data_IF_982331911891
#
_entry.id   IF_982331911891
#
_cell.length_a   1.000
_cell.length_b   1.000
_cell.length_c   1.000
_cell.angle_alpha   90.00
_cell.angle_beta   90.00
_cell.angle_gamma   90.00
#
_symmetry.space_group_name_H-M   'P 1'
#
loop_
_entity.id
_entity.type
_entity.pdbx_description
1 polymer ?
#
# COMPACT_ATOMS: atom_id res chain seq x y z
N UNK A 1 -5.14 -28.48 17.09
CA UNK A 1 -6.06 -26.72 16.67
C UNK A 1 -5.60 -25.32 16.16
N UNK A 2 -4.91 -24.74 17.29
CA UNK A 2 -4.26 -23.31 17.05
C UNK A 2 -2.88 -23.93 16.20
N UNK A 3 -1.99 -24.81 16.33
CA UNK A 3 -0.93 -24.53 15.43
C UNK A 3 -1.19 -25.54 14.33
N UNK A 4 -2.45 -26.31 13.85
CA UNK A 4 -2.79 -26.77 12.49
C UNK A 4 -3.13 -25.30 11.63
N UNK A 5 -3.97 -24.66 12.27
CA UNK A 5 -4.29 -23.25 11.47
C UNK A 5 -3.31 -22.45 11.27
N UNK A 6 -2.29 -22.63 11.97
CA UNK A 6 -0.69 -21.75 11.42
C UNK A 6 -0.21 -22.63 10.39
N UNK A 7 -0.27 -23.80 10.28
CA UNK A 7 0.28 -24.83 9.43
C UNK A 7 -0.42 -24.74 7.92
N UNK A 8 -1.79 -24.15 7.57
CA UNK A 8 -2.67 -23.93 6.89
C UNK A 8 -1.49 -23.16 5.49
N UNK A 9 -1.63 -23.52 4.53
CA UNK A 9 -0.46 -23.01 3.27
C UNK A 9 -0.72 -21.39 3.33
N UNK A 10 -2.39 -20.78 3.41
CA UNK A 10 -2.77 -19.54 3.17
C UNK A 10 -2.30 -18.40 4.62
N UNK A 11 -1.87 -18.88 5.27
CA UNK A 11 -1.53 -17.99 6.58
C UNK A 11 -0.03 -18.17 6.58
N UNK A 12 0.96 -19.39 6.08
CA UNK A 12 2.43 -19.39 5.57
C UNK A 12 2.63 -18.50 4.83
N UNK A 13 1.63 -17.89 3.52
CA UNK A 13 1.79 -17.24 2.10
C UNK A 13 1.19 -16.20 2.64
N UNK A 14 0.50 -15.76 3.09
CA UNK A 14 -0.03 -14.58 3.92
C UNK A 14 1.01 -14.22 4.91
N UNK A 15 1.75 -14.62 5.70
CA UNK A 15 2.86 -14.58 6.26
C UNK A 15 4.18 -13.96 5.54
N UNK A 16 4.47 -14.83 4.25
CA UNK A 16 5.19 -14.97 3.51
C UNK A 16 5.28 -13.26 2.72
N UNK A 17 4.03 -13.11 2.59
CA UNK A 17 3.60 -11.77 1.74
C UNK A 17 3.73 -10.92 2.76
N UNK A 18 3.08 -10.99 3.93
CA UNK A 18 3.53 -9.75 5.02
C UNK A 18 5.11 -9.57 5.70
N UNK A 19 6.00 -10.64 5.02
CA UNK A 19 7.76 -10.61 5.63
C UNK A 19 8.46 -9.94 4.96
N UNK A 20 8.03 -9.00 3.73
CA UNK A 20 9.06 -8.02 3.33
C UNK A 20 8.69 -7.10 2.02
N UNK A 21 7.98 -6.76 2.79
CA UNK A 21 7.18 -5.33 1.40
C UNK A 21 8.61 -4.38 1.82
N UNK A 22 9.63 -4.37 0.71
CA UNK A 22 10.83 -3.49 0.61
C UNK A 22 10.26 -3.15 -0.71
N UNK A 23 10.05 -1.66 -1.42
CA UNK A 23 10.48 -1.35 -2.64
C UNK A 23 11.19 -0.06 -2.38
N UNK A 24 12.29 0.13 -1.71
CA UNK A 24 13.16 1.40 -0.98
C UNK A 24 14.50 0.77 -2.00
N UNK A 25 15.43 1.62 -2.36
CA UNK A 25 16.90 1.31 -2.48
C UNK A 25 17.41 0.61 -1.44
N UNK A 26 16.81 0.75 -0.02
CA UNK A 26 18.01 -0.03 1.49
C UNK A 26 17.34 -1.52 1.52
N UNK A 27 17.89 -2.99 1.18
CA UNK A 27 17.05 -3.96 0.75
C UNK A 27 16.05 -3.91 0.48
N UNK A 28 15.22 -3.40 -0.66
CA UNK A 28 14.45 -3.67 -1.88
C UNK A 28 15.28 -3.78 -3.26
N UNK A 29 14.43 -3.11 -3.88
CA UNK A 29 15.12 -3.65 -5.55
C UNK A 29 15.45 -1.90 -6.14
N UNK A 30 15.00 -0.94 -5.51
CA UNK A 30 15.27 -0.03 -6.15
C UNK A 30 14.72 0.69 -7.42
N UNK A 31 13.62 0.02 -7.56
CA UNK A 31 13.18 0.28 -9.20
C UNK A 31 12.01 1.44 -8.63
N UNK A 32 11.58 1.82 -7.65
CA UNK A 32 10.79 2.68 -7.27
C UNK A 32 11.21 4.08 -8.01
N UNK A 33 12.84 4.49 -7.60
CA UNK A 33 13.64 5.35 -7.82
C UNK A 33 13.67 5.78 -10.05
N UNK A 34 13.16 4.58 -10.89
CA UNK A 34 13.14 4.68 -11.88
C UNK A 34 11.27 5.09 -12.49
N UNK A 35 10.71 5.53 -11.71
CA UNK A 35 9.48 5.49 -12.26
C UNK A 35 8.90 6.86 -12.82
N UNK A 36 8.68 7.21 -13.98
CA UNK A 36 8.97 8.29 -15.13
C UNK A 36 7.58 9.16 -14.71
N UNK A 37 6.58 8.39 -14.88
CA UNK A 37 4.94 8.74 -14.37
C UNK A 37 4.55 9.55 -12.98
N UNK A 38 3.22 10.43 -13.45
CA UNK A 38 2.44 11.00 -11.91
C UNK A 38 2.13 9.60 -10.91
N UNK A 39 2.06 9.64 -9.85
CA UNK A 39 1.97 8.37 -9.12
C UNK A 39 0.88 8.88 -8.02
N UNK A 40 -0.49 8.65 -7.84
CA UNK A 40 -1.32 8.95 -6.80
C UNK A 40 -0.81 7.32 -5.92
N UNK A 41 -0.97 7.43 -4.47
CA UNK A 41 -0.67 6.57 -3.29
C UNK A 41 -1.73 6.77 -2.10
N UNK A 42 -2.76 5.90 -2.23
CA UNK A 42 -3.80 5.86 -1.60
C UNK A 42 -3.52 4.51 -0.40
N UNK A 43 -3.68 5.20 1.01
CA UNK A 43 -3.20 4.30 1.95
C UNK A 43 -4.23 4.39 3.18
N UNK A 44 -4.53 3.67 4.18
CA UNK A 44 -5.07 3.52 5.17
C UNK A 44 -4.45 3.85 6.40
N UNK A 45 -4.54 4.16 7.51
CA UNK A 45 -3.74 4.95 8.51
C UNK A 45 -3.35 3.79 9.34
N UNK A 46 -4.56 3.18 9.65
CA UNK A 46 -4.58 1.84 10.39
C UNK A 46 -4.07 0.23 9.96
N UNK A 47 -3.13 0.68 8.51
CA UNK A 47 -2.86 -0.50 8.15
C UNK A 47 -1.89 -1.94 8.79
N UNK A 48 -1.99 -2.10 8.95
CA UNK A 48 -1.08 -3.55 9.84
C UNK A 48 -0.51 -3.92 9.18
N UNK A 49 -0.53 -4.32 8.07
CA UNK A 49 0.05 -4.98 6.60
C UNK A 49 1.71 -4.40 6.30
N UNK A 50 0.70 -3.17 5.58
CA UNK A 50 1.89 -2.03 5.47
C UNK A 50 1.82 -0.87 6.24
N UNK A 51 2.67 -0.47 7.41
CA UNK A 51 2.57 0.65 8.55
C UNK A 51 2.42 1.45 8.02
N UNK A 52 1.92 2.61 8.13
CA UNK A 52 2.08 4.59 7.44
C UNK A 52 3.03 4.72 7.72
N UNK A 53 4.44 4.92 8.87
CA UNK A 53 5.76 5.17 8.53
C UNK A 53 6.29 4.64 7.25
N UNK A 54 6.05 3.41 6.86
CA UNK A 54 6.87 2.83 5.97
C UNK A 54 6.54 3.34 4.44
N UNK A 55 4.91 3.63 4.52
CA UNK A 55 4.24 3.80 3.40
C UNK A 55 5.19 5.55 3.13
N UNK A 56 5.16 5.93 4.02
CA UNK A 56 5.43 7.25 3.99
C UNK A 56 7.11 7.60 3.58
N UNK A 57 8.06 6.59 4.11
CA UNK A 57 9.45 6.28 4.31
C UNK A 57 9.25 5.74 2.08
N UNK A 58 8.41 5.05 1.73
CA UNK A 58 8.27 4.63 0.66
C UNK A 58 8.35 5.76 -0.63
N UNK A 59 6.98 6.73 -0.21
CA UNK A 59 7.04 8.00 -0.67
C UNK A 59 7.87 8.99 -0.85
N UNK A 60 9.10 8.84 -0.47
CA UNK A 60 9.92 8.99 -0.72
C UNK A 60 11.19 8.94 -1.48
N UNK A 61 11.07 8.05 -1.79
CA UNK A 61 12.05 7.49 -3.19
C UNK A 61 11.46 7.58 -4.33
N UNK A 62 10.07 8.07 -4.64
CA UNK A 62 10.16 8.19 -5.96
C UNK A 62 10.41 9.49 -6.40
N UNK A 63 11.09 9.82 -7.71
CA UNK A 63 11.94 10.65 -8.23
C UNK A 63 11.25 11.78 -8.30
N UNK A 64 9.39 12.03 -8.65
CA UNK A 64 8.34 12.76 -8.54
C UNK A 64 7.60 13.09 -7.71
N UNK A 65 6.91 14.53 -7.30
CA UNK A 65 6.24 14.51 -6.26
C UNK A 65 5.15 13.55 -6.25
N UNK A 66 4.65 12.60 -5.35
CA UNK A 66 3.58 11.63 -5.04
C UNK A 66 2.52 12.51 -4.63
N UNK A 67 1.25 11.93 -5.40
CA UNK A 67 -0.15 12.82 -4.57
C UNK A 67 -0.02 11.20 -3.59
N UNK A 68 -0.54 11.74 -2.15
CA UNK A 68 -0.87 10.87 -1.19
C UNK A 68 -1.74 11.40 -0.37
N UNK A 69 -2.92 10.23 -0.95
CA UNK A 69 -4.02 9.85 -0.44
C UNK A 69 -4.79 9.43 1.33
N UNK A 70 -4.49 9.97 2.33
CA UNK A 70 -4.97 9.09 3.43
C UNK A 70 -6.10 8.78 4.01
N UNK A 71 -6.29 7.62 4.02
CA UNK A 71 -7.56 7.27 5.11
C UNK A 71 -7.82 7.21 6.21
N UNK A 72 -8.10 8.12 7.05
CA UNK A 72 -7.90 7.91 8.41
C UNK A 72 -8.95 6.95 9.10
N UNK A 73 -9.28 5.89 8.60
CA UNK A 73 -10.55 5.03 9.51
C UNK A 73 -10.20 3.53 8.75
N UNK A 74 -9.49 3.21 7.89
CA UNK A 74 -9.14 2.47 6.86
C UNK A 74 -7.57 1.24 7.56
N UNK A 75 -7.93 -0.06 7.22
CA UNK A 75 -6.91 -0.84 7.51
C UNK A 75 -6.59 -0.43 6.24
N UNK A 76 -5.48 -2.13 5.49
CA UNK A 76 -4.76 -2.14 4.51
C UNK A 76 -6.01 -2.63 3.36
N UNK A 77 -7.23 -3.04 3.82
CA UNK A 77 -8.48 -3.00 2.54
C UNK A 77 -8.93 -1.90 2.67
N UNK A 78 -8.33 -0.32 2.09
CA UNK A 78 -9.17 0.54 1.90
C UNK A 78 -10.69 0.88 1.12
N UNK A 79 -10.57 0.18 0.40
CA UNK A 79 -12.10 -0.15 -0.59
C UNK A 79 -12.96 -1.02 0.03
N UNK A 80 -12.37 -1.90 1.40
CA UNK A 80 -13.88 -2.67 2.08
C UNK A 80 -14.01 -1.66 2.85
N UNK A 81 -13.56 -0.94 3.36
CA UNK A 81 -13.23 -0.35 4.94
C UNK A 81 -14.04 1.11 3.98
N UNK A 82 -13.92 1.79 3.47
CA UNK A 82 -14.61 3.20 2.76
C UNK A 82 -14.72 3.25 1.97
N UNK A 83 -15.09 1.84 1.42
CA UNK A 83 -15.71 1.97 -0.01
C UNK A 83 -16.58 3.08 -0.79
N UNK A 84 -17.33 3.62 -0.56
CA UNK A 84 -17.96 4.36 -0.78
C UNK A 84 -16.84 6.07 -1.52
N UNK A 85 -15.84 6.55 -0.63
CA UNK A 85 -14.88 7.22 -0.49
C UNK A 85 -13.87 6.88 -1.60
N UNK A 86 -13.41 5.66 -1.32
CA UNK A 86 -12.49 5.07 -2.56
C UNK A 86 -12.85 5.21 -3.76
N UNK A 87 -14.04 4.67 -3.76
CA UNK A 87 -14.39 4.83 -5.51
C UNK A 87 -14.90 6.23 -5.98
N UNK A 88 -15.20 7.21 -4.92
CA UNK A 88 -15.44 8.25 -5.25
C UNK A 88 -13.95 9.15 -5.60
N UNK A 89 -12.49 9.00 -5.04
CA UNK A 89 -11.58 9.04 -5.50
C UNK A 89 -10.97 8.69 -6.80
N UNK A 90 -11.34 7.43 -6.61
CA UNK A 90 -10.71 6.26 -8.13
C UNK A 90 -11.57 7.28 -9.07
N UNK A 91 -12.96 7.30 -9.38
CA UNK A 91 -13.36 8.02 -10.41
C UNK A 91 -12.87 9.02 -11.10
N UNK A 92 -12.93 10.13 -9.95
CA UNK A 92 -12.02 11.45 -10.21
C UNK A 92 -10.87 11.14 -10.51
N UNK A 93 -9.98 10.50 -9.67
CA UNK A 93 -8.40 10.51 -10.88
C UNK A 93 -8.51 9.71 -12.41
N UNK A 94 -9.63 8.55 -12.36
CA UNK A 94 -9.81 8.61 -13.75
C UNK A 94 -9.85 9.54 -14.75
N UNK A 95 -11.12 10.45 -14.16
CA UNK A 95 -11.70 11.56 -15.32
C UNK A 95 -10.33 12.40 -15.61
N UNK A 96 -9.67 12.90 -14.64
CA UNK A 96 -8.71 13.45 -14.08
C UNK A 96 -7.37 13.72 -15.04
N UNK A 97 -7.23 12.29 -15.49
CA UNK A 97 -5.84 11.78 -16.48
C UNK A 97 -5.82 12.32 -17.77
N UNK A 98 -6.80 13.66 -18.00
CA UNK A 98 -6.18 14.21 -19.34
C UNK A 98 -5.24 15.38 -19.25
#
# INVERSE_FOLDING_TARGET
MAEDFLKQRCFLESLLAMVTYNNTNKGGSGLIEKIDKKVTWIHGDKDMVVPIDDAIESIGYFPNKVDFIKFDNSGHAIFVDEKEKFIKIFEDLVKNEN
#
